data_IF_360595805368
#
_entry.id   IF_360595805368
#
_cell.length_a   1.000
_cell.length_b   1.000
_cell.length_c   1.000
_cell.angle_alpha   90.00
_cell.angle_beta   90.00
_cell.angle_gamma   90.00
#
_symmetry.space_group_name_H-M   'P 1'
#
loop_
_entity.id
_entity.type
_entity.pdbx_description
1 polymer ?
#
# COMPACT_ATOMS: atom_id res chain seq x y z
N UNK A 1 3.17 30.54 -2.32
CA UNK A 1 4.35 30.28 -2.18
C UNK A 1 5.26 31.46 -2.92
N UNK A 2 4.77 32.30 -4.14
CA UNK A 2 5.29 33.72 -4.35
C UNK A 2 5.50 34.63 -3.30
N UNK A 3 4.85 35.13 -3.02
CA UNK A 3 4.61 36.01 -1.61
C UNK A 3 6.24 35.81 -0.47
N UNK A 4 5.81 34.43 -0.40
CA UNK A 4 6.84 34.11 0.84
C UNK A 4 8.59 34.40 -0.23
N UNK A 5 8.70 33.71 -1.15
CA UNK A 5 10.02 34.27 -2.10
C UNK A 5 10.52 35.35 -1.57
N UNK A 6 9.41 36.43 -2.41
CA UNK A 6 9.93 37.64 -2.13
C UNK A 6 10.55 38.46 -0.87
N UNK A 7 9.65 38.08 0.05
CA UNK A 7 9.97 38.73 1.33
C UNK A 7 11.53 38.01 1.97
N UNK A 8 11.65 37.07 1.36
CA UNK A 8 13.05 35.90 1.91
C UNK A 8 14.45 37.15 1.28
N UNK A 9 13.74 37.44 -0.13
CA UNK A 9 15.06 37.93 -1.17
C UNK A 9 15.59 39.44 -0.38
N UNK A 10 14.21 39.77 -0.10
CA UNK A 10 14.45 41.64 0.82
C UNK A 10 15.54 41.66 1.86
N UNK A 11 15.12 40.52 2.69
CA UNK A 11 15.51 40.49 4.16
C UNK A 11 17.44 40.07 3.78
N UNK A 12 17.49 38.90 2.38
CA UNK A 12 19.18 39.06 2.19
C UNK A 12 19.40 40.03 1.78
N UNK A 13 19.19 41.22 0.82
CA UNK A 13 19.53 42.30 0.61
C UNK A 13 19.85 43.46 1.49
N UNK A 14 19.21 43.42 2.70
CA UNK A 14 19.16 44.74 3.70
C UNK A 14 20.60 43.87 4.45
N UNK A 15 20.40 42.73 4.88
CA UNK A 15 22.03 42.08 5.54
C UNK A 15 22.99 42.32 4.36
N UNK A 16 23.28 42.42 3.25
CA UNK A 16 24.04 42.85 2.23
C UNK A 16 24.55 44.19 2.57
N UNK A 17 23.73 45.03 2.64
CA UNK A 17 24.02 46.07 2.49
C UNK A 17 24.70 46.97 3.62
N UNK A 18 24.51 46.48 4.66
CA UNK A 18 24.52 46.77 6.53
C UNK A 18 26.77 45.86 6.56
N UNK A 19 26.97 45.01 5.68
CA UNK A 19 28.29 44.55 5.38
C UNK A 19 28.99 45.69 4.54
N UNK A 20 28.34 46.69 3.75
CA UNK A 20 29.07 47.03 3.01
C UNK A 20 29.54 48.89 3.69
N UNK A 21 28.90 48.97 4.57
CA UNK A 21 29.05 49.65 5.74
C UNK A 21 30.25 49.88 6.96
N UNK A 22 30.35 48.54 6.88
CA UNK A 22 31.33 48.30 8.18
C UNK A 22 32.74 48.15 7.26
N UNK A 23 33.43 48.37 5.88
CA UNK A 23 34.40 47.90 5.72
C UNK A 23 35.73 49.29 4.88
N UNK A 24 34.55 50.45 6.07
CA UNK A 24 35.19 51.87 5.29
C UNK A 24 36.30 52.48 6.33
N UNK A 25 35.95 51.98 7.80
CA UNK A 25 36.65 52.33 8.91
C UNK A 25 37.98 51.42 9.40
N UNK A 26 38.52 50.44 8.17
CA UNK A 26 39.20 49.32 8.72
C UNK A 26 40.06 49.38 7.55
N UNK A 27 39.95 50.14 6.80
CA UNK A 27 41.04 50.37 5.33
C UNK A 27 42.31 50.73 5.85
N UNK A 28 42.32 51.67 6.72
CA UNK A 28 44.03 52.26 7.14
C UNK A 28 44.81 51.18 7.97
N UNK A 29 44.14 49.83 8.68
CA UNK A 29 44.58 48.92 9.39
C UNK A 29 45.13 47.79 8.08
N UNK A 30 45.00 48.21 6.94
CA UNK A 30 45.32 47.11 5.87
C UNK A 30 47.07 47.02 5.36
N UNK A 31 47.57 47.32 6.22
CA UNK A 31 49.13 47.75 5.66
C UNK A 31 49.88 46.46 5.86
N UNK A 32 49.72 45.89 7.32
CA UNK A 32 50.36 44.54 7.66
C UNK A 32 50.13 42.90 7.05
N UNK A 33 50.28 42.40 6.19
CA UNK A 33 49.52 41.47 5.59
C UNK A 33 50.21 40.44 6.30
N UNK A 34 49.98 39.94 7.44
CA UNK A 34 49.99 38.66 7.77
C UNK A 34 48.60 37.91 8.08
N UNK A 35 48.24 36.91 6.94
CA UNK A 35 46.95 36.28 6.98
C UNK A 35 46.20 35.55 7.98
N UNK A 36 46.89 36.24 9.29
CA UNK A 36 46.22 35.57 10.86
C UNK A 36 44.54 35.60 10.21
N UNK A 37 43.90 34.66 10.10
CA UNK A 37 42.68 34.53 9.92
C UNK A 37 42.23 34.79 11.46
N UNK A 38 41.48 35.26 11.97
CA UNK A 38 41.33 35.71 13.24
C UNK A 38 40.11 34.18 13.58
N UNK A 39 40.25 34.00 14.96
CA UNK A 39 39.26 32.15 15.35
C UNK A 39 37.84 33.07 15.44
N UNK A 40 37.58 34.16 15.21
CA UNK A 40 35.89 34.88 15.62
C UNK A 40 36.05 34.60 13.80
N UNK A 41 36.67 35.38 12.92
CA UNK A 41 36.41 35.12 11.57
C UNK A 41 35.78 33.58 10.83
N UNK A 42 36.76 32.89 11.62
CA UNK A 42 36.93 31.47 11.21
C UNK A 42 35.74 30.83 11.73
N UNK A 43 34.95 30.98 12.93
CA UNK A 43 33.67 30.62 13.48
C UNK A 43 32.42 31.20 12.45
N UNK A 44 32.62 32.24 11.77
CA UNK A 44 31.53 33.21 10.74
C UNK A 44 31.24 32.38 9.74
N UNK A 45 32.79 32.19 8.69
CA UNK A 45 33.30 31.73 7.91
C UNK A 45 32.42 30.08 7.86
N UNK A 46 32.71 29.28 8.99
CA UNK A 46 32.16 28.01 8.65
C UNK A 46 30.81 28.02 9.13
N UNK A 47 30.18 28.64 10.00
CA UNK A 47 29.02 29.06 10.14
C UNK A 47 28.08 29.39 8.84
N UNK A 48 28.65 30.26 7.85
CA UNK A 48 27.64 30.60 7.12
C UNK A 48 27.66 29.37 6.04
N UNK A 49 29.17 28.71 5.66
CA UNK A 49 29.11 27.57 4.79
C UNK A 49 28.32 26.82 5.16
N UNK A 50 28.55 26.23 6.73
CA UNK A 50 27.58 25.34 7.49
C UNK A 50 26.11 25.90 6.74
N UNK A 51 25.09 26.57 6.69
CA UNK A 51 24.08 27.34 6.79
C UNK A 51 23.76 27.19 5.22
N UNK A 52 24.56 27.64 4.08
CA UNK A 52 25.15 27.19 2.97
C UNK A 52 24.64 25.93 2.16
N UNK A 53 25.27 24.97 3.09
CA UNK A 53 25.18 23.51 2.99
C UNK A 53 23.61 23.13 3.09
N UNK A 54 23.30 23.02 4.37
CA UNK A 54 21.90 23.19 5.02
C UNK A 54 20.72 23.29 4.04
N UNK A 55 20.72 24.62 3.31
CA UNK A 55 20.29 25.35 2.46
C UNK A 55 20.07 24.66 1.04
N UNK A 56 21.29 24.53 0.77
CA UNK A 56 21.60 23.38 -0.09
C UNK A 56 20.70 21.97 -0.75
N UNK A 57 20.61 21.52 1.02
CA UNK A 57 20.30 19.88 1.03
C UNK A 57 19.05 20.37 1.44
N UNK A 58 18.11 21.39 1.92
CA UNK A 58 16.78 21.22 1.36
C UNK A 58 16.54 21.65 0.27
N UNK A 59 16.91 22.47 -0.73
CA UNK A 59 16.83 22.34 -1.94
C UNK A 59 16.49 20.99 -2.94
N UNK A 60 17.88 20.43 -2.49
CA UNK A 60 17.44 19.31 -3.02
C UNK A 60 16.52 18.55 -2.78
N UNK A 61 16.26 18.06 -1.05
CA UNK A 61 14.99 17.08 -0.54
C UNK A 61 13.72 17.71 -1.29
N UNK A 62 13.79 18.94 -1.36
CA UNK A 62 12.37 19.91 -1.68
C UNK A 62 11.30 18.87 -2.34
N UNK A 63 11.90 18.15 -3.77
CA UNK A 63 10.94 17.52 -4.25
C UNK A 63 10.64 15.49 -3.09
N UNK A 64 11.11 15.63 -2.30
CA UNK A 64 10.96 14.43 -1.53
C UNK A 64 10.39 14.71 -0.56
N UNK A 65 10.54 16.00 0.40
CA UNK A 65 9.55 16.27 1.67
C UNK A 65 8.76 17.05 1.25
N UNK A 66 8.49 17.54 -0.12
CA UNK A 66 6.78 18.08 -0.67
C UNK A 66 5.94 17.99 -1.50
N UNK A 67 6.91 16.24 -1.53
CA UNK A 67 5.66 15.79 -2.58
C UNK A 67 4.64 15.58 -2.40
N UNK A 68 3.64 15.96 -3.05
CA UNK A 68 2.29 15.97 -3.62
C UNK A 68 1.88 14.92 -3.60
N UNK A 69 0.71 14.48 -2.19
CA UNK A 69 0.30 13.07 -2.35
C UNK A 69 -0.76 12.49 -3.91
N UNK A 70 -0.21 11.34 -4.40
CA UNK A 70 -0.95 11.26 -5.24
C UNK A 70 -2.83 10.63 -4.84
N UNK A 71 -3.26 10.22 -6.24
CA UNK A 71 -4.79 9.80 -5.89
C UNK A 71 -4.56 8.20 -5.64
N UNK A 72 -3.56 7.66 -5.62
CA UNK A 72 -2.99 6.44 -5.20
C UNK A 72 -2.92 6.61 -3.32
N UNK A 73 -2.00 7.26 -2.95
CA UNK A 73 -1.91 7.50 -1.19
C UNK A 73 -3.13 8.17 -0.40
N UNK A 74 -3.87 8.79 -1.33
CA UNK A 74 -5.03 9.62 -0.42
C UNK A 74 -6.35 8.48 -0.20
N UNK A 75 -6.74 7.42 -1.13
CA UNK A 75 -7.48 6.55 -1.26
C UNK A 75 -7.01 4.71 -0.65
N UNK A 76 -7.78 4.20 0.22
CA UNK A 76 -7.83 2.70 0.90
C UNK A 76 -8.05 2.00 -0.26
N UNK A 77 -7.42 1.57 -1.02
CA UNK A 77 -7.09 1.03 -1.72
C UNK A 77 -6.80 -0.68 -1.46
N UNK A 78 -7.48 -1.90 -1.72
CA UNK A 78 -6.79 -3.61 -1.34
C UNK A 78 -5.55 -3.73 -1.44
N UNK A 79 -4.75 -3.33 -2.91
CA UNK A 79 -3.45 -3.76 -2.79
C UNK A 79 -2.64 -2.23 -1.93
N UNK A 80 -3.43 -1.92 -1.31
CA UNK A 80 -2.58 -1.31 0.70
C UNK A 80 -2.48 -2.11 1.35
N UNK A 81 -3.78 -3.13 1.44
CA UNK A 81 -3.91 -3.82 2.55
C UNK A 81 -3.34 -5.07 2.46
N UNK A 82 -3.37 -5.57 1.20
CA UNK A 82 -2.67 -6.88 0.50
C UNK A 82 -1.03 -6.77 0.07
N UNK A 83 -0.33 -7.20 0.33
CA UNK A 83 1.06 -7.75 -0.23
C UNK A 83 0.82 -9.09 -1.49
N UNK A 84 -0.64 -9.62 -1.60
CA UNK A 84 -0.90 -10.52 -1.83
C UNK A 84 -1.45 -9.74 -3.46
N UNK A 85 -1.86 -8.89 -3.33
CA UNK A 85 -3.13 -8.11 -4.25
C UNK A 85 -1.48 -8.17 -6.07
N UNK A 86 -0.21 -7.81 -5.63
CA UNK A 86 0.38 -7.87 -6.52
C UNK A 86 1.30 -9.32 -7.09
N UNK A 87 0.89 -10.13 -6.11
CA UNK A 87 0.97 -11.53 -7.14
C UNK A 87 -0.10 -12.16 -8.05
N UNK A 88 -0.90 -11.31 -8.39
CA UNK A 88 -2.13 -12.23 -9.36
C UNK A 88 -2.20 -11.11 -10.68
N UNK A 89 -1.41 -10.04 -10.52
CA UNK A 89 -1.60 -9.02 -11.97
C UNK A 89 -0.12 -8.78 -12.55
N UNK A 90 0.82 -10.25 -12.36
CA UNK A 90 1.85 -10.33 -13.37
C UNK A 90 1.57 -11.87 -14.16
N UNK A 91 1.41 -11.40 -15.41
CA UNK A 91 1.05 -11.95 -16.68
C UNK A 91 1.97 -12.47 -16.89
N UNK A 92 2.92 -13.05 -15.98
CA UNK A 92 3.65 -14.34 -16.40
C UNK A 92 3.91 -15.01 -15.38
N UNK A 93 2.75 -16.33 -14.72
CA UNK A 93 3.26 -17.24 -14.22
C UNK A 93 2.28 -18.00 -14.61
N UNK A 94 2.49 -18.56 -15.74
CA UNK A 94 1.82 -20.44 -16.12
C UNK A 94 2.78 -21.49 -15.31
N UNK A 95 4.01 -21.52 -14.65
CA UNK A 95 3.92 -22.41 -14.40
C UNK A 95 3.85 -22.65 -12.22
N UNK A 96 3.31 -23.64 -12.81
CA UNK A 96 1.87 -24.31 -11.11
C UNK A 96 2.79 -24.52 -10.04
N UNK A 97 3.75 -23.10 -9.40
CA UNK A 97 4.28 -23.50 -8.40
C UNK A 97 3.51 -23.50 -6.80
N UNK A 98 3.56 -24.91 -6.52
CA UNK A 98 3.19 -25.49 -5.61
C UNK A 98 3.32 -24.36 -4.31
N UNK A 99 1.84 -23.66 -4.06
CA UNK A 99 1.64 -22.56 -2.94
C UNK A 99 2.25 -23.17 -1.62
N UNK A 100 3.25 -22.89 -1.05
CA UNK A 100 3.51 -23.34 0.06
C UNK A 100 2.78 -22.73 1.41
N UNK A 101 2.25 -23.16 2.05
CA UNK A 101 1.21 -22.99 2.99
C UNK A 101 1.08 -21.73 4.03
N UNK A 102 0.96 -20.75 3.31
CA UNK A 102 1.06 -19.88 4.12
C UNK A 102 -0.22 -19.48 5.15
N UNK A 103 0.19 -20.21 6.64
CA UNK A 103 -1.04 -20.24 7.28
C UNK A 103 -1.18 -18.51 7.63
N UNK A 104 -2.42 -18.11 7.60
CA UNK A 104 -2.52 -16.75 7.75
C UNK A 104 -2.65 -15.60 6.11
N UNK A 105 -3.50 -16.38 5.44
CA UNK A 105 -3.84 -15.47 4.36
C UNK A 105 -5.15 -14.74 4.76
N UNK A 106 -5.93 -13.50 4.14
CA UNK A 106 -7.00 -13.36 3.92
C UNK A 106 -7.80 -14.24 3.98
N UNK A 107 -7.95 -15.16 2.80
CA UNK A 107 -8.89 -16.28 2.81
C UNK A 107 -8.87 -17.39 4.08
N UNK A 108 -7.76 -17.11 4.51
CA UNK A 108 -7.82 -18.21 6.27
C UNK A 108 -8.74 -17.27 6.94
N UNK A 109 -8.55 -16.40 7.07
CA UNK A 109 -9.07 -15.47 8.08
C UNK A 109 -10.89 -14.89 7.62
N UNK A 110 -10.90 -14.95 6.32
CA UNK A 110 -11.98 -15.06 5.82
C UNK A 110 -13.45 -16.31 6.35
N UNK A 111 -12.37 -17.73 5.62
CA UNK A 111 -13.15 -18.64 6.09
C UNK A 111 -13.02 -19.08 7.48
N UNK A 112 -12.63 -18.47 8.27
CA UNK A 112 -12.81 -18.63 9.90
C UNK A 112 -13.71 -17.81 10.27
N UNK A 113 -14.08 -16.73 9.67
CA UNK A 113 -14.57 -15.71 10.37
C UNK A 113 -16.61 -16.40 9.57
N UNK A 114 -15.92 -17.21 8.74
CA UNK A 114 -17.47 -17.81 7.76
C UNK A 114 -18.08 -19.16 8.90
N UNK A 115 -16.89 -19.73 9.48
CA UNK A 115 -16.84 -20.59 10.26
C UNK A 115 -17.66 -20.56 12.29
N UNK A 116 -18.00 -18.81 12.03
CA UNK A 116 -17.94 -18.23 13.21
C UNK A 116 -19.69 -18.02 13.03
N UNK A 117 -19.85 -18.00 12.01
CA UNK A 117 -21.02 -16.98 11.96
C UNK A 117 -22.02 -17.93 12.29
N UNK A 118 -23.10 -17.77 12.87
CA UNK A 118 -24.42 -18.32 13.36
C UNK A 118 -25.58 -19.01 12.40
N UNK A 119 -25.10 -18.46 11.13
CA UNK A 119 -27.06 -18.76 9.98
C UNK A 119 -26.02 -19.23 8.61
N UNK A 120 -24.85 -20.12 9.47
CA UNK A 120 -24.14 -20.70 8.00
C UNK A 120 -25.21 -21.63 7.11
N UNK A 121 -24.79 -21.67 5.76
CA UNK A 121 -25.24 -22.19 4.81
C UNK A 121 -24.86 -23.73 4.76
N UNK A 122 -26.10 -24.18 4.12
CA UNK A 122 -25.57 -25.66 3.63
C UNK A 122 -24.89 -25.82 2.32
N UNK A 123 -24.10 -26.08 2.58
CA UNK A 123 -23.24 -25.91 1.29
C UNK A 123 -23.32 -27.34 0.61
N UNK A 124 -23.87 -28.64 1.29
CA UNK A 124 -24.13 -29.83 -0.04
C UNK A 124 -25.34 -29.54 -0.22
N UNK A 125 -26.50 -29.07 0.37
CA UNK A 125 -27.11 -28.68 -0.41
C UNK A 125 -27.33 -27.29 -1.22
N UNK A 126 -26.42 -26.66 -1.03
CA UNK A 126 -26.42 -25.44 -2.69
C UNK A 126 -25.93 -26.27 -3.71
N UNK A 127 -24.91 -26.77 -3.12
CA UNK A 127 -24.55 -27.50 -4.68
C UNK A 127 -25.33 -28.85 -5.25
N UNK A 128 -26.76 -29.13 -4.23
CA UNK A 128 -27.29 -30.12 -4.99
C UNK A 128 -26.57 -31.64 -4.91
N UNK A 129 -25.60 -31.71 -3.55
CA UNK A 129 -24.84 -33.12 -3.98
C UNK A 129 -25.80 -33.82 -1.97
N UNK A 130 -24.93 -34.98 -2.86
CA UNK A 130 -25.19 -35.63 -1.40
C UNK A 130 -24.01 -35.21 -0.19
N UNK A 131 -24.07 -35.60 1.25
CA UNK A 131 -22.92 -35.13 1.80
C UNK A 131 -21.62 -36.42 1.80
N UNK A 132 -21.66 -37.34 1.38
CA UNK A 132 -20.98 -38.50 0.86
C UNK A 132 -20.14 -38.66 -0.56
N UNK A 133 -20.78 -36.89 -1.32
CA UNK A 133 -20.22 -37.36 -2.48
C UNK A 133 -18.77 -36.85 -2.74
N UNK A 134 -18.04 -37.29 -3.56
CA UNK A 134 -16.83 -36.80 -4.12
C UNK A 134 -16.55 -35.68 -4.79
N UNK A 135 -15.20 -35.38 -4.18
CA UNK A 135 -14.75 -34.13 -5.27
C UNK A 135 -14.93 -34.03 -6.68
N UNK A 136 -15.16 -35.50 -7.39
CA UNK A 136 -15.04 -35.07 -8.77
C UNK A 136 -16.64 -35.02 -8.76
N UNK A 137 -17.95 -35.99 -8.44
CA UNK A 137 -19.11 -35.45 -8.24
C UNK A 137 -19.05 -33.75 -8.05
N UNK A 138 -18.75 -33.06 -6.76
CA UNK A 138 -19.07 -31.62 -6.01
C UNK A 138 -18.26 -31.07 -7.27
N UNK A 139 -17.33 -31.22 -8.00
CA UNK A 139 -16.91 -30.29 -8.95
C UNK A 139 -17.66 -30.43 -10.37
N UNK A 140 -17.88 -32.07 -10.86
CA UNK A 140 -18.95 -31.81 -11.95
C UNK A 140 -20.73 -30.85 -11.68
N UNK A 141 -20.88 -31.31 -10.10
CA UNK A 141 -22.63 -30.52 -10.05
C UNK A 141 -21.85 -29.08 -10.17
N UNK A 142 -20.80 -28.61 -9.80
CA UNK A 142 -20.53 -27.41 -9.61
C UNK A 142 -20.41 -26.68 -11.01
N UNK A 143 -19.95 -27.62 -11.86
CA UNK A 143 -19.96 -27.16 -13.75
C UNK A 143 -21.26 -26.65 -14.16
N UNK A 144 -21.86 -27.63 -13.60
CA UNK A 144 -23.47 -27.97 -14.06
C UNK A 144 -24.42 -26.86 -13.73
N UNK A 145 -24.09 -26.49 -12.34
CA UNK A 145 -25.37 -25.48 -12.10
C UNK A 145 -24.40 -23.82 -12.12
N UNK A 146 -22.99 -23.69 -12.70
CA UNK A 146 -22.55 -22.60 -13.05
C UNK A 146 -22.94 -22.38 -14.08
N UNK A 147 -23.34 -23.34 -15.14
CA UNK A 147 -23.03 -23.12 -16.79
C UNK A 147 -24.90 -22.65 -16.60
N UNK A 148 -25.61 -23.43 -15.98
CA UNK A 148 -27.15 -22.68 -15.61
C UNK A 148 -27.74 -21.44 -15.18
N UNK A 149 -26.46 -21.10 -14.09
CA UNK A 149 -27.19 -19.72 -13.54
C UNK A 149 -26.32 -18.46 -13.80
N UNK A 150 -24.88 -18.54 -14.87
CA UNK A 150 -24.23 -17.62 -15.53
C UNK A 150 -24.76 -16.45 -15.66
N UNK A 151 -24.15 -15.12 -15.25
CA UNK A 151 -25.28 -13.75 -15.28
C UNK A 151 -24.81 -13.84 -16.65
N UNK A 152 -24.20 -13.77 -17.31
CA UNK A 152 -23.96 -13.52 -19.01
C UNK A 152 -25.42 -14.40 -20.14
N UNK A 153 -25.72 -15.69 -19.17
CA UNK A 153 -27.01 -16.32 -19.86
C UNK A 153 -28.55 -16.10 -19.32
N UNK A 154 -28.14 -15.92 -18.29
CA UNK A 154 -29.45 -15.62 -17.35
C UNK A 154 -28.89 -13.89 -16.45
N UNK A 155 -29.90 -13.22 -17.39
CA UNK A 155 -29.91 -11.58 -16.60
C UNK A 155 -30.75 -11.66 -15.68
N UNK A 156 -31.57 -12.63 -14.70
CA UNK A 156 -32.04 -12.24 -13.36
C UNK A 156 -31.64 -11.35 -12.43
N UNK A 157 -31.54 -10.92 -11.96
CA UNK A 157 -31.15 -9.90 -10.65
C UNK A 157 -30.99 -11.32 -9.32
N UNK A 158 -31.55 -12.17 -9.47
CA UNK A 158 -30.74 -13.09 -8.45
C UNK A 158 -29.77 -14.46 -9.18
N UNK A 159 -29.63 -14.30 -10.39
CA UNK A 159 -28.46 -15.36 -10.77
C UNK A 159 -27.29 -15.01 -10.32
N UNK A 160 -26.80 -13.68 -9.71
CA UNK A 160 -25.61 -13.55 -9.34
C UNK A 160 -25.15 -13.63 -7.91
N UNK A 161 -26.37 -13.43 -7.12
CA UNK A 161 -26.44 -13.64 -5.53
C UNK A 161 -26.28 -15.02 -5.74
N UNK A 162 -27.06 -16.11 -6.44
CA UNK A 162 -27.05 -17.27 -6.38
C UNK A 162 -25.78 -17.97 -7.14
N UNK A 163 -25.05 -17.27 -8.04
CA UNK A 163 -23.61 -17.68 -8.51
C UNK A 163 -22.82 -17.97 -7.46
N UNK A 164 -22.34 -16.64 -6.31
CA UNK A 164 -21.85 -16.55 -5.23
C UNK A 164 -21.84 -17.20 -4.08
N UNK A 165 -23.13 -17.50 -3.87
CA UNK A 165 -23.51 -19.21 -2.91
C UNK A 165 -22.24 -20.17 -3.47
N UNK A 166 -23.03 -20.26 -4.83
CA UNK A 166 -22.17 -22.11 -5.59
C UNK A 166 -20.65 -21.50 -5.25
N UNK A 167 -20.26 -20.36 -5.31
CA UNK A 167 -19.01 -20.58 -5.57
C UNK A 167 -18.06 -20.76 -4.59
N UNK A 168 -19.20 -19.73 -3.58
CA UNK A 168 -18.26 -20.19 -2.12
C UNK A 168 -18.96 -21.74 -1.36
N UNK A 169 -20.38 -22.45 -1.90
CA UNK A 169 -19.67 -24.02 -1.84
C UNK A 169 -18.89 -24.95 -2.06
N UNK A 170 -18.67 -24.45 -3.28
CA UNK A 170 -17.29 -25.44 -3.86
C UNK A 170 -16.00 -24.82 -3.77
N UNK A 171 -15.83 -23.72 -3.01
CA UNK A 171 -14.07 -23.10 -2.89
C UNK A 171 -13.88 -24.64 -1.33
N UNK A 172 -15.22 -24.22 -0.46
CA UNK A 172 -15.33 -25.30 0.91
C UNK A 172 -14.85 -26.54 0.66
N UNK A 173 -16.06 -27.76 0.05
CA UNK A 173 -16.02 -28.36 -0.23
C UNK A 173 -15.49 -28.90 -1.49
N UNK A 174 -14.63 -28.19 -2.35
CA UNK A 174 -13.50 -28.82 -3.22
C UNK A 174 -11.53 -29.11 -2.63
N UNK A 175 -11.54 -28.43 -1.17
CA UNK A 175 -10.39 -28.48 -0.86
C UNK A 175 -10.56 -29.28 0.83
N UNK A 176 -10.05 -30.97 0.66
CA UNK A 176 -10.12 -31.71 2.20
C UNK A 176 -9.86 -31.14 3.09
N UNK A 177 -9.07 -30.05 3.42
CA UNK A 177 -9.19 -29.56 4.74
C UNK A 177 -10.02 -28.79 5.41
N UNK A 178 -10.21 -27.81 4.22
CA UNK A 178 -11.64 -27.13 4.21
C UNK A 178 -12.83 -27.40 4.45
N UNK A 179 -13.32 -28.68 3.79
CA UNK A 179 -14.24 -29.63 4.06
C UNK A 179 -14.25 -30.32 5.44
N UNK A 180 -13.14 -30.83 5.88
CA UNK A 180 -13.34 -31.60 7.12
C UNK A 180 -13.68 -30.47 8.16
N UNK A 181 -13.17 -29.04 8.08
CA UNK A 181 -13.27 -28.34 8.96
C UNK A 181 -14.50 -27.68 8.82
N UNK A 182 -15.47 -27.42 8.07
CA UNK A 182 -16.49 -27.29 7.91
C UNK A 182 -17.87 -28.46 7.79
N UNK A 183 -17.59 -30.01 7.89
CA UNK A 183 -18.20 -30.85 8.55
C UNK A 183 -18.05 -31.34 9.79
N UNK A 184 -16.62 -30.85 10.45
CA UNK A 184 -16.70 -30.59 12.07
C UNK A 184 -17.31 -29.80 12.74
N UNK A 185 -18.31 -28.35 12.07
CA UNK A 185 -19.01 -27.90 12.73
C UNK A 185 -20.43 -27.95 12.20
N UNK A 186 -20.59 -28.52 11.02
CA UNK A 186 -22.46 -29.07 10.90
C UNK A 186 -23.01 -30.30 12.10
N UNK A 187 -21.68 -30.98 11.75
CA UNK A 187 -22.02 -32.33 12.91
C UNK A 187 -22.29 -31.80 14.46
N UNK A 188 -21.75 -30.71 14.70
CA UNK A 188 -21.94 -30.37 16.10
C UNK A 188 -23.13 -29.55 16.41
N UNK A 189 -24.30 -29.30 15.85
CA UNK A 189 -25.17 -28.76 15.78
C UNK A 189 -26.51 -29.87 15.99
#
# INVERSE_FOLDING_TARGET
MKKFSIIISSLIFICMIQNISGQTDNTEKKLQMELVVTDEQRIILFSGFAIAVIVLFAYLARDVILRKKTPYDTKEFDSKSDKTYEKYHSDWSDDYEELGTRKNSKEDKEFRKLLQDPTLPDYYKILEVPYNATLEEIKNQYRILAKKIHPDKNKEEKSEEAMVQINKAYEILSNEELRKKYDMRINKG
#
